data_IF_838518180899
#
_entry.id   IF_838518180899
#
_cell.length_a   1.000
_cell.length_b   1.000
_cell.length_c   1.000
_cell.angle_alpha   90.00
_cell.angle_beta   90.00
_cell.angle_gamma   90.00
#
_symmetry.space_group_name_H-M   'P 1'
#
loop_
_entity.id
_entity.type
_entity.pdbx_description
1 polymer ?
#
# COMPACT_ATOMS: atom_id res chain seq x y z
N UNK A 1 -42.20 2.85 13.62
CA UNK A 1 -41.33 1.81 13.83
C UNK A 1 -39.98 2.52 13.47
N UNK A 2 -39.05 2.61 14.22
CA UNK A 2 -37.95 3.58 14.33
C UNK A 2 -36.63 2.44 13.75
N UNK A 3 -36.03 2.47 12.89
CA UNK A 3 -35.19 1.81 11.74
C UNK A 3 -34.15 2.19 12.63
N UNK A 4 -33.12 0.78 13.15
CA UNK A 4 -31.81 0.79 13.44
C UNK A 4 -31.04 1.62 13.35
N UNK A 5 -30.83 2.72 13.93
CA UNK A 5 -29.28 3.38 13.69
C UNK A 5 -28.31 2.38 13.27
N UNK A 6 -27.45 3.20 11.86
CA UNK A 6 -26.23 1.87 11.44
C UNK A 6 -25.20 2.54 12.88
N UNK A 7 -24.50 0.97 12.85
CA UNK A 7 -23.44 1.41 13.79
C UNK A 7 -22.46 2.31 13.20
N UNK A 8 -21.36 3.42 13.70
CA UNK A 8 -20.23 4.57 13.15
C UNK A 8 -19.30 3.32 12.49
N UNK A 9 -19.29 3.21 11.03
CA UNK A 9 -17.85 2.60 10.85
C UNK A 9 -17.26 3.30 10.89
N UNK A 10 -16.29 2.14 11.09
CA UNK A 10 -14.53 2.15 11.86
C UNK A 10 -14.14 3.18 10.87
N UNK A 11 -13.61 4.73 11.41
CA UNK A 11 -12.70 6.20 10.28
C UNK A 11 -11.50 5.60 11.04
N UNK A 12 -10.80 4.75 9.86
CA UNK A 12 -9.53 5.03 9.74
C UNK A 12 -8.67 5.91 10.01
N UNK A 13 -8.69 7.17 11.01
CA UNK A 13 -7.48 8.04 11.00
C UNK A 13 -6.40 7.59 10.43
N UNK A 14 -5.55 7.70 9.63
CA UNK A 14 -3.90 7.67 9.48
C UNK A 14 -3.32 8.68 10.34
N UNK A 15 -3.04 8.55 11.17
CA UNK A 15 -2.03 9.21 12.43
C UNK A 15 -0.95 9.90 11.23
N UNK A 16 -0.68 11.32 10.98
CA UNK A 16 0.32 11.27 10.46
C UNK A 16 2.06 10.80 11.23
N UNK A 17 1.90 10.64 12.50
CA UNK A 17 3.41 10.51 13.30
C UNK A 17 3.58 9.16 13.24
N UNK A 18 2.26 8.09 13.00
CA UNK A 18 2.55 6.68 12.71
C UNK A 18 3.04 6.16 10.98
N UNK A 19 2.38 7.24 9.69
CA UNK A 19 3.84 7.09 9.24
C UNK A 19 5.40 7.43 8.95
N UNK A 20 5.75 8.72 9.62
CA UNK A 20 6.69 9.51 10.13
C UNK A 20 7.66 7.93 10.51
N UNK A 21 7.18 7.33 11.55
CA UNK A 21 7.97 5.97 11.82
C UNK A 21 9.01 5.19 10.78
N UNK A 22 8.01 4.89 10.03
CA UNK A 22 8.23 4.39 8.55
C UNK A 22 9.29 5.11 7.97
N UNK A 23 9.28 6.47 8.20
CA UNK A 23 10.33 7.00 7.37
C UNK A 23 11.57 7.47 8.25
N UNK A 24 12.06 6.96 9.21
CA UNK A 24 13.25 7.05 10.33
C UNK A 24 14.63 6.07 9.65
N UNK A 25 15.73 6.52 9.24
CA UNK A 25 16.77 6.27 8.73
C UNK A 25 16.91 4.88 9.16
N UNK A 26 16.76 3.85 10.38
CA UNK A 26 16.79 2.60 10.65
C UNK A 26 15.19 1.93 9.94
N UNK A 27 14.24 2.30 10.17
CA UNK A 27 13.39 1.86 8.84
C UNK A 27 13.12 1.88 7.79
N UNK A 28 14.02 3.07 7.00
CA UNK A 28 14.32 2.28 5.69
C UNK A 28 15.59 1.64 5.23
N UNK A 29 16.85 1.48 6.54
CA UNK A 29 17.49 -0.03 5.88
C UNK A 29 17.00 -1.26 6.33
N UNK A 30 15.98 -1.19 6.98
CA UNK A 30 15.22 -2.32 7.02
C UNK A 30 14.42 -2.95 5.78
N UNK A 31 13.64 -1.62 5.11
CA UNK A 31 12.47 -1.33 4.41
C UNK A 31 13.51 -2.54 3.40
N UNK A 32 15.02 -2.00 2.85
CA UNK A 32 15.96 -1.82 1.72
C UNK A 32 16.05 -3.43 2.00
N UNK A 33 16.98 -3.65 3.35
CA UNK A 33 17.29 -4.82 3.49
C UNK A 33 16.26 -5.96 2.81
N UNK A 34 14.58 -5.84 3.35
CA UNK A 34 13.58 -6.74 3.48
C UNK A 34 13.46 -6.98 1.53
N UNK A 35 13.66 -5.85 0.88
CA UNK A 35 13.47 -5.65 -0.19
C UNK A 35 15.20 -6.47 -1.39
N UNK A 36 15.95 -6.01 -0.83
CA UNK A 36 17.15 -6.93 -1.28
C UNK A 36 16.87 -8.27 -1.16
N UNK A 37 16.48 -9.13 0.18
CA UNK A 37 16.30 -10.37 0.36
C UNK A 37 14.92 -10.76 -0.46
N UNK A 38 14.36 -10.19 -1.31
CA UNK A 38 13.30 -10.08 -1.98
C UNK A 38 13.67 -10.40 -3.42
N UNK A 39 14.78 -9.78 -4.14
CA UNK A 39 15.08 -10.05 -5.17
C UNK A 39 16.08 -11.22 -5.26
N UNK A 40 16.33 -11.47 -4.20
CA UNK A 40 17.02 -13.07 -4.08
C UNK A 40 16.02 -13.93 -3.71
N UNK A 41 14.34 -13.92 -4.26
CA UNK A 41 13.69 -15.04 -3.85
C UNK A 41 13.77 -15.52 -2.65
N UNK A 42 14.18 -14.95 -1.53
CA UNK A 42 14.17 -15.55 0.20
C UNK A 42 12.91 -15.21 0.13
N UNK A 43 12.14 -14.50 -0.33
CA UNK A 43 10.60 -14.75 -0.25
C UNK A 43 9.96 -16.09 -0.20
N UNK A 44 10.41 -17.06 -0.79
CA UNK A 44 9.97 -18.50 -1.23
C UNK A 44 10.38 -19.51 -0.18
N UNK A 45 11.28 -18.87 0.55
CA UNK A 45 11.90 -20.10 1.65
C UNK A 45 11.48 -19.37 3.00
N UNK A 46 10.70 -17.92 3.34
CA UNK A 46 10.58 -17.61 4.54
C UNK A 46 9.48 -16.04 4.06
N UNK A 47 8.14 -16.24 4.73
CA UNK A 47 7.51 -14.72 4.61
C UNK A 47 8.58 -13.30 4.97
N UNK A 48 8.87 -12.37 3.93
CA UNK A 48 9.02 -11.35 4.24
C UNK A 48 7.62 -10.76 4.19
N UNK A 49 8.38 -9.47 5.24
CA UNK A 49 7.48 -8.65 5.74
C UNK A 49 6.75 -7.85 4.47
N UNK A 50 5.38 -7.17 4.08
CA UNK A 50 4.97 -6.94 3.16
C UNK A 50 3.46 -6.02 3.74
N UNK A 51 3.04 -5.22 3.05
CA UNK A 51 1.64 -4.17 3.69
C UNK A 51 0.71 -4.46 2.28
N UNK A 52 -0.25 -5.23 3.07
CA UNK A 52 -1.60 -5.63 2.01
C UNK A 52 -2.34 -4.65 2.36
N UNK A 53 -3.05 -4.24 1.22
CA UNK A 53 -4.80 -3.58 1.20
C UNK A 53 -5.25 -4.33 0.79
N UNK A 54 -6.72 -4.78 2.08
CA UNK A 54 -7.81 -5.74 1.55
C UNK A 54 -8.79 -4.42 1.87
N UNK A 55 -9.90 -4.73 1.19
CA UNK A 55 -11.51 -4.39 1.41
C UNK A 55 -12.35 -4.49 0.72
N UNK A 56 -14.02 -4.51 0.82
CA UNK A 56 -14.82 -4.42 -0.26
C UNK A 56 -14.62 -3.90 -1.81
N UNK A 57 -15.66 -4.41 -2.45
CA UNK A 57 -15.55 -3.80 -3.89
C UNK A 57 -16.00 -2.40 -3.73
N UNK A 58 -15.02 -1.33 -4.38
CA UNK A 58 -15.75 0.26 -4.52
C UNK A 58 -15.22 0.83 -3.03
N UNK A 59 -14.03 0.28 -1.85
CA UNK A 59 -13.55 0.61 -0.84
C UNK A 59 -12.61 1.68 -0.95
N UNK A 60 -12.59 2.39 -1.79
CA UNK A 60 -11.09 3.46 -2.29
C UNK A 60 -9.68 2.65 -2.29
N UNK A 61 -9.36 0.79 -2.51
CA UNK A 61 -8.10 0.11 -2.48
C UNK A 61 -7.36 1.43 -3.25
N UNK A 62 -7.83 0.85 -4.44
CA UNK A 62 -6.72 1.81 -5.81
C UNK A 62 -6.21 3.08 -5.22
N UNK A 63 -7.25 3.77 -4.95
CA UNK A 63 -7.07 5.57 -4.37
C UNK A 63 -5.91 5.74 -2.98
N UNK A 64 -6.58 4.67 -2.37
CA UNK A 64 -5.18 4.43 -0.82
C UNK A 64 -4.00 4.30 -1.70
N UNK A 65 -4.05 3.34 -2.83
CA UNK A 65 -2.42 3.26 -3.20
C UNK A 65 -1.99 4.56 -3.73
N UNK A 66 -3.01 4.93 -4.67
CA UNK A 66 -2.41 6.41 -5.66
C UNK A 66 -2.33 7.56 -4.80
N UNK A 67 -2.86 7.45 -3.73
CA UNK A 67 -2.45 8.75 -2.67
C UNK A 67 -0.68 7.95 -1.87
N UNK A 68 -1.01 6.94 -1.77
CA UNK A 68 0.54 6.80 -1.25
C UNK A 68 2.02 6.49 -1.93
N UNK A 69 1.23 6.06 -3.40
CA UNK A 69 2.35 5.53 -4.59
C UNK A 69 2.59 7.05 -5.38
N UNK A 70 1.66 8.22 -5.74
CA UNK A 70 1.55 9.38 -6.29
C UNK A 70 0.98 8.60 -8.06
N UNK A 71 0.92 7.57 -8.21
CA UNK A 71 0.66 6.96 -9.50
C UNK A 71 -1.13 6.99 -9.90
N UNK A 72 -1.54 7.28 -11.09
CA UNK A 72 -2.85 6.76 -11.02
C UNK A 72 -3.22 5.44 -10.97
N UNK A 73 -4.08 5.09 -10.88
CA UNK A 73 -4.25 3.23 -11.13
C UNK A 73 -5.40 3.46 -12.07
N UNK A 74 -5.20 2.30 -12.95
CA UNK A 74 -6.62 2.28 -13.65
C UNK A 74 -8.30 2.28 -13.19
N UNK A 75 -9.03 2.88 -13.86
CA UNK A 75 -10.28 3.15 -13.29
C UNK A 75 -10.85 2.77 -14.44
N UNK A 76 -11.70 1.27 -14.57
CA UNK A 76 -12.34 0.75 -15.49
C UNK A 76 -13.69 -0.29 -15.17
N UNK A 77 -15.03 0.89 -15.52
CA UNK A 77 -16.03 0.15 -15.07
C UNK A 77 -16.23 -0.53 -13.45
N UNK A 78 -16.79 -2.08 -13.98
CA UNK A 78 -17.46 -2.71 -12.44
C UNK A 78 -16.36 -3.31 -11.61
N UNK A 79 -15.23 -2.95 -11.83
CA UNK A 79 -13.86 -3.93 -10.71
C UNK A 79 -12.78 -3.07 -11.55
N UNK A 80 -12.65 -2.14 -10.89
CA UNK A 80 -10.72 -1.25 -10.34
C UNK A 80 -9.82 -2.05 -10.26
N UNK A 81 -9.97 -3.52 -9.90
CA UNK A 81 -8.66 -4.36 -10.01
C UNK A 81 -8.81 -5.69 -10.39
N UNK A 82 -7.96 -5.68 -11.63
CA UNK A 82 -8.10 -7.18 -12.25
C UNK A 82 -7.15 -8.10 -12.03
N UNK A 83 -6.17 -7.64 -12.11
CA UNK A 83 -4.78 -8.41 -11.13
C UNK A 83 -4.29 -8.01 -9.59
N UNK A 84 -3.63 -8.94 -9.49
CA UNK A 84 -3.23 -8.62 -8.33
C UNK A 84 -1.64 -7.45 -8.51
N UNK A 85 -1.88 -6.12 -8.15
CA UNK A 85 -0.86 -5.63 -8.05
C UNK A 85 0.29 -5.16 -7.33
N UNK A 86 1.92 -5.82 -7.43
CA UNK A 86 2.44 -5.26 -6.46
C UNK A 86 3.21 -3.58 -6.54
N UNK A 87 3.30 -2.80 -5.61
CA UNK A 87 3.94 -1.75 -5.95
C UNK A 87 5.07 -1.85 -4.74
N UNK A 88 6.51 -1.39 -5.73
CA UNK A 88 7.39 -0.86 -4.82
C UNK A 88 7.92 0.22 -5.27
N UNK A 89 8.49 0.66 -3.98
CA UNK A 89 8.34 2.35 -3.72
C UNK A 89 9.54 2.11 -3.12
N UNK A 90 10.64 3.55 -3.98
CA UNK A 90 12.39 3.49 -3.62
C UNK A 90 12.19 4.88 -3.87
N UNK A 91 13.36 5.42 -2.60
CA UNK A 91 13.55 6.75 -3.23
C UNK A 91 14.31 6.90 -3.96
N UNK A 92 14.53 7.86 -5.18
CA UNK A 92 15.55 7.99 -5.77
C UNK A 92 15.94 9.75 -5.46
N UNK A 93 17.38 9.62 -5.97
CA UNK A 93 17.70 11.54 -5.84
C UNK A 93 17.01 12.00 -7.18
N UNK A 94 16.56 11.35 -8.18
CA UNK A 94 16.24 11.46 -9.53
C UNK A 94 15.04 10.75 -9.63
N UNK A 95 14.21 11.59 -10.44
CA UNK A 95 13.05 10.71 -10.75
C UNK A 95 13.45 10.53 -12.76
N UNK A 96 13.48 9.00 -12.97
CA UNK A 96 13.36 8.90 -14.24
C UNK A 96 12.79 7.86 -14.48
N UNK A 97 12.11 7.36 -15.66
CA UNK A 97 10.76 6.42 -16.29
C UNK A 97 12.10 5.34 -17.02
N UNK A 98 11.92 4.51 -17.33
CA UNK A 98 12.30 3.25 -17.65
C UNK A 98 11.05 2.27 -18.13
N UNK A 99 11.23 2.47 -19.57
CA UNK A 99 9.96 1.93 -20.37
C UNK A 99 10.79 0.73 -21.01
#
# INVERSE_FOLDING_TARGET
MESPATPPSPTVVLDGDSLNQLNTPDAKALLDTIDSLREIHVGDIVNLPQIIVVGDQSSGKSSVLEAISGVQFPVDGDVCTRFATELILRRAPETTVHV
#
